data_IF_333198037102
#
_entry.id   IF_333198037102
#
_cell.length_a   1.000
_cell.length_b   1.000
_cell.length_c   1.000
_cell.angle_alpha   90.00
_cell.angle_beta   90.00
_cell.angle_gamma   90.00
#
_symmetry.space_group_name_H-M   'P 1'
#
loop_
_entity.id
_entity.type
_entity.pdbx_description
1 polymer ?
#
# COMPACT_ATOMS: atom_id res chain seq x y z
N UNK A 1 -5.12 -10.11 -21.83
CA UNK A 1 -4.62 -9.68 -20.56
C UNK A 1 -4.58 -8.98 -19.49
N UNK A 2 -4.65 -9.04 -18.41
CA UNK A 2 -4.92 -8.22 -17.01
C UNK A 2 -4.16 -7.05 -17.20
N UNK A 3 -4.72 -6.11 -17.16
CA UNK A 3 -4.12 -4.66 -16.84
C UNK A 3 -3.46 -4.35 -15.69
N UNK A 4 -4.30 -4.67 -14.71
CA UNK A 4 -3.98 -4.13 -13.39
C UNK A 4 -4.23 -5.50 -12.48
N UNK A 5 -3.74 -5.15 -11.49
CA UNK A 5 -3.60 -6.10 -10.31
C UNK A 5 -4.10 -5.24 -8.74
N UNK A 6 -4.61 -5.18 -8.06
CA UNK A 6 -5.60 -4.94 -7.28
C UNK A 6 -4.71 -5.81 -6.03
N UNK A 7 -3.80 -5.09 -5.47
CA UNK A 7 -3.51 -5.87 -4.57
C UNK A 7 -3.35 -5.67 -2.86
N UNK A 8 -3.90 -6.28 -2.14
CA UNK A 8 -4.38 -6.36 -0.51
C UNK A 8 -3.55 -7.45 -0.01
N UNK A 9 -2.31 -6.65 0.82
CA UNK A 9 -1.87 -7.87 2.04
C UNK A 9 -2.67 -8.00 2.97
N UNK A 10 -2.95 -9.02 3.55
CA UNK A 10 -3.65 -9.77 4.46
C UNK A 10 -2.99 -10.30 5.48
N UNK A 11 -3.72 -9.76 6.85
CA UNK A 11 -2.83 -10.92 8.27
C UNK A 11 -4.17 -10.75 8.98
N UNK A 12 -5.10 -11.80 9.51
CA UNK A 12 -6.49 -11.71 10.09
C UNK A 12 -7.39 -10.35 9.94
N UNK A 13 -8.01 -10.48 8.87
CA UNK A 13 -8.76 -9.17 8.47
C UNK A 13 -10.01 -9.94 8.06
N UNK A 14 -10.95 -10.97 8.68
CA UNK A 14 -11.96 -11.92 8.03
C UNK A 14 -13.19 -10.66 8.35
N UNK A 15 -13.32 -9.23 9.14
CA UNK A 15 -14.22 -8.53 9.11
C UNK A 15 -14.33 -7.87 7.79
N UNK A 16 -13.12 -7.48 7.41
CA UNK A 16 -13.06 -5.95 6.35
C UNK A 16 -12.78 -6.79 4.89
N UNK A 17 -12.18 -8.35 5.27
CA UNK A 17 -11.39 -8.22 3.67
C UNK A 17 -12.67 -7.86 2.95
N UNK A 18 -13.85 -8.67 3.28
CA UNK A 18 -14.76 -9.21 1.71
C UNK A 18 -15.58 -7.56 1.47
N UNK A 19 -15.45 -7.13 2.48
CA UNK A 19 -16.11 -5.29 1.86
C UNK A 19 -14.48 -4.73 1.35
N UNK A 20 -13.25 -4.63 1.35
CA UNK A 20 -12.61 -4.01 0.71
C UNK A 20 -12.56 -5.14 -0.85
N UNK A 21 -13.01 -6.40 -1.19
CA UNK A 21 -13.08 -6.52 -2.09
C UNK A 21 -13.90 -6.09 -2.92
N UNK A 22 -15.20 -6.50 -2.22
CA UNK A 22 -16.41 -5.66 -3.15
C UNK A 22 -15.90 -4.45 -3.21
N UNK A 23 -15.76 -3.24 -3.07
CA UNK A 23 -14.95 -2.21 -3.18
C UNK A 23 -14.35 -2.42 -4.17
N UNK A 24 -12.91 -3.20 -4.28
CA UNK A 24 -12.19 -3.19 -5.14
C UNK A 24 -13.31 -3.34 -7.02
N UNK A 25 -13.95 -4.64 -6.45
CA UNK A 25 -15.09 -4.75 -7.70
C UNK A 25 -15.55 -3.71 -8.47
N UNK A 26 -15.88 -3.00 -7.78
CA UNK A 26 -17.05 -1.40 -8.42
C UNK A 26 -15.83 -0.28 -8.80
N UNK A 27 -14.67 -0.37 -7.87
CA UNK A 27 -13.60 0.65 -8.57
C UNK A 27 -12.94 -0.10 -10.05
N UNK A 28 -13.16 -1.74 -10.49
CA UNK A 28 -12.39 -1.85 -11.51
C UNK A 28 -13.95 -1.75 -12.25
N UNK A 29 -15.01 -2.39 -12.03
CA UNK A 29 -15.96 -1.96 -13.39
C UNK A 29 -16.09 -0.13 -13.36
N UNK A 30 -16.03 0.39 -12.19
CA UNK A 30 -16.25 2.14 -12.23
C UNK A 30 -14.74 2.97 -13.61
N UNK A 31 -14.12 2.38 -13.58
CA UNK A 31 -12.97 2.20 -14.30
C UNK A 31 -12.92 1.98 -15.73
N UNK A 32 -13.61 0.84 -15.80
CA UNK A 32 -13.36 0.23 -17.21
C UNK A 32 -11.66 -0.48 -17.32
N UNK A 33 -11.22 -1.45 -16.47
CA UNK A 33 -10.27 -1.86 -16.60
C UNK A 33 -10.68 -3.55 -16.38
N UNK A 34 -9.51 -3.94 -17.28
CA UNK A 34 -9.17 -5.62 -16.94
C UNK A 34 -8.17 -5.52 -15.81
N UNK A 35 -8.53 -6.78 -14.78
CA UNK A 35 -7.52 -6.18 -13.58
C UNK A 35 -7.84 -7.74 -12.51
N UNK A 36 -7.36 -8.22 -12.27
CA UNK A 36 -7.49 -9.28 -11.02
C UNK A 36 -7.29 -8.61 -9.32
N UNK A 37 -8.17 -9.62 -8.41
CA UNK A 37 -7.73 -8.95 -7.13
C UNK A 37 -7.28 -10.20 -6.34
N UNK A 38 -5.91 -9.46 -5.90
CA UNK A 38 -4.88 -10.57 -5.76
C UNK A 38 -4.55 -10.02 -3.99
N UNK A 39 -4.90 -11.07 -3.35
CA UNK A 39 -4.94 -10.86 -1.47
C UNK A 39 -3.01 -11.88 -1.05
N UNK A 40 -2.59 -10.56 -0.65
CA UNK A 40 -1.05 -11.57 -0.47
C UNK A 40 -1.53 -11.88 1.48
N UNK A 41 -1.82 -13.26 1.43
CA UNK A 41 -2.01 -13.63 2.99
C UNK A 41 -0.57 -13.86 3.52
N UNK A 42 0.00 -13.30 4.86
CA UNK A 42 0.76 -13.04 5.18
C UNK A 42 0.40 -14.25 6.30
N UNK A 43 0.29 -15.20 6.30
CA UNK A 43 -0.44 -16.50 7.72
C UNK A 43 -1.50 -16.33 8.62
N UNK A 44 -2.67 -15.52 7.99
CA UNK A 44 -3.64 -15.39 8.93
C UNK A 44 -4.08 -16.60 9.32
N UNK A 45 -4.64 -17.02 10.69
CA UNK A 45 -5.31 -17.81 11.09
C UNK A 45 -7.08 -18.15 11.62
N UNK A 46 -7.43 -17.17 11.30
CA UNK A 46 -9.08 -16.36 10.89
C UNK A 46 -9.17 -16.95 9.66
N UNK A 47 -10.36 -16.58 9.37
CA UNK A 47 -11.01 -17.09 7.76
C UNK A 47 -11.11 -16.05 7.11
N UNK A 48 -9.65 -15.15 6.72
CA UNK A 48 -9.57 -13.94 5.91
C UNK A 48 -9.52 -14.36 4.65
N UNK A 49 -8.82 -15.76 4.67
CA UNK A 49 -8.65 -16.31 3.17
C UNK A 49 -9.50 -17.58 2.41
N UNK A 50 -10.28 -17.78 2.99
CA UNK A 50 -11.30 -17.91 2.58
C UNK A 50 -12.62 -17.38 2.38
N UNK A 51 -12.65 -15.85 3.23
CA UNK A 51 -13.77 -14.73 2.94
C UNK A 51 -12.77 -14.32 1.30
N UNK A 52 -11.55 -14.09 1.54
CA UNK A 52 -11.52 -13.75 0.31
C UNK A 52 -11.46 -14.45 -1.24
N UNK A 53 -11.52 -15.82 -1.04
CA UNK A 53 -11.49 -16.57 -2.17
C UNK A 53 -13.29 -16.76 -2.52
N UNK A 54 -14.20 -16.40 -1.46
CA UNK A 54 -15.47 -17.02 -1.70
C UNK A 54 -15.60 -15.51 -2.57
N UNK A 55 -15.18 -14.04 -2.47
CA UNK A 55 -15.57 -12.76 -2.63
C UNK A 55 -14.61 -12.50 -4.21
N UNK A 56 -14.10 -13.90 -4.64
CA UNK A 56 -13.19 -13.99 -6.01
C UNK A 56 -12.22 -13.24 -5.84
N UNK A 57 -11.51 -13.35 -4.83
CA UNK A 57 -9.70 -12.50 -5.28
C UNK A 57 -8.83 -13.85 -4.94
N UNK A 58 -8.04 -13.91 -5.93
CA UNK A 58 -6.75 -14.87 -5.77
C UNK A 58 -5.72 -14.62 -4.93
N UNK A 59 -5.73 -15.97 -3.93
CA UNK A 59 -5.14 -15.70 -2.87
C UNK A 59 -3.21 -16.45 -3.06
N UNK A 60 -2.77 -15.68 -2.62
CA UNK A 60 -1.25 -16.25 -2.32
C UNK A 60 -0.54 -16.35 -1.22
N UNK A 61 0.13 -17.31 -0.59
CA UNK A 61 0.49 -17.35 0.73
C UNK A 61 1.96 -16.81 0.36
N UNK A 62 2.25 -16.13 1.47
CA UNK A 62 3.90 -15.82 1.64
C UNK A 62 4.06 -15.62 3.11
N UNK A 63 5.29 -16.93 2.82
CA UNK A 63 5.41 -17.90 4.26
C UNK A 63 6.36 -16.20 5.17
N UNK A 64 7.39 -15.40 4.58
CA UNK A 64 7.92 -14.71 5.01
C UNK A 64 7.04 -13.87 6.09
N UNK A 65 7.68 -13.60 7.18
CA UNK A 65 6.84 -12.67 7.78
C UNK A 65 6.95 -11.44 7.81
N UNK A 66 6.27 -10.04 7.93
CA UNK A 66 6.03 -9.06 7.49
C UNK A 66 5.12 -8.52 7.10
N UNK A 67 4.59 -6.75 7.08
CA UNK A 67 4.15 -6.53 5.99
C UNK A 67 4.54 -5.88 4.32
N UNK A 68 5.97 -5.88 4.51
CA UNK A 68 6.43 -5.86 3.58
C UNK A 68 6.75 -6.81 2.53
N UNK A 69 7.06 -8.12 3.32
CA UNK A 69 7.30 -9.32 2.85
C UNK A 69 5.94 -9.88 1.92
N UNK A 70 4.60 -9.38 2.92
CA UNK A 70 3.63 -9.34 2.34
C UNK A 70 3.04 -9.11 1.22
N UNK A 71 3.61 -7.90 0.61
CA UNK A 71 3.37 -6.99 -0.34
C UNK A 71 4.26 -7.42 -1.50
N UNK A 72 5.80 -7.66 -1.30
CA UNK A 72 7.09 -8.31 -2.39
C UNK A 72 6.26 -9.25 -2.52
N UNK A 73 6.29 -10.61 -1.66
CA UNK A 73 6.01 -11.65 -1.77
C UNK A 73 4.41 -11.34 -3.15
N UNK A 74 3.30 -10.59 -2.75
CA UNK A 74 1.93 -9.98 -3.99
C UNK A 74 2.70 -9.08 -5.02
N UNK A 75 3.91 -8.32 -5.03
CA UNK A 75 4.10 -7.90 -5.84
C UNK A 75 4.54 -8.92 -7.50
N UNK A 76 5.32 -9.87 -6.95
CA UNK A 76 6.08 -11.22 -7.48
C UNK A 76 4.72 -12.45 -8.06
N UNK A 77 3.86 -11.97 -7.41
CA UNK A 77 2.90 -12.80 -7.69
C UNK A 77 1.47 -12.30 -8.82
N UNK A 78 1.93 -11.21 -8.34
CA UNK A 78 0.59 -9.91 -9.74
C UNK A 78 1.09 -10.56 -11.04
N UNK A 79 -0.22 -10.60 -11.95
CA UNK A 79 -0.28 -10.76 -13.37
C UNK A 79 -0.28 -9.71 -14.23
N UNK A 80 -1.09 -8.16 -13.61
CA UNK A 80 -1.37 -6.77 -14.22
C UNK A 80 0.08 -5.89 -14.53
N UNK A 81 -0.21 -5.29 -15.40
CA UNK A 81 1.05 -4.52 -15.85
C UNK A 81 0.87 -3.69 -14.33
N UNK A 82 0.28 -2.96 -14.00
CA UNK A 82 0.34 -2.08 -13.17
C UNK A 82 -0.40 -2.56 -11.82
N UNK A 83 0.37 -2.08 -10.59
CA UNK A 83 -0.59 -2.70 -9.29
C UNK A 83 -1.06 -1.29 -8.67
N UNK A 84 -2.53 -1.93 -8.02
CA UNK A 84 -2.87 -0.54 -6.86
C UNK A 84 -3.17 -1.13 -5.85
N UNK A 85 -2.05 -1.10 -4.77
CA UNK A 85 -1.98 -1.83 -3.95
C UNK A 85 -2.73 -0.64 -2.44
N UNK A 86 -3.30 -1.61 -1.52
CA UNK A 86 -3.54 -0.78 -0.41
C UNK A 86 -4.26 -2.14 1.12
N UNK A 87 -4.19 -1.13 2.02
CA UNK A 87 -4.72 -2.00 3.52
C UNK A 87 -6.22 -2.71 3.16
N UNK A 88 -6.01 -3.67 3.28
CA UNK A 88 -7.91 -4.23 3.47
C UNK A 88 -8.75 -4.21 4.81
N UNK A 89 -8.31 -3.32 5.30
CA UNK A 89 -8.57 -2.65 6.97
C UNK A 89 -9.94 -1.56 6.77
N UNK A 90 -10.21 -1.56 5.56
CA UNK A 90 -11.38 -0.59 5.29
C UNK A 90 -10.88 1.11 5.24
N UNK A 91 -9.95 1.05 5.22
CA UNK A 91 -9.54 2.63 5.82
C UNK A 91 -8.99 3.05 4.40
N UNK A 92 -8.99 2.60 3.34
CA UNK A 92 -8.74 3.48 2.36
C UNK A 92 -10.39 2.60 1.67
N UNK A 93 -10.75 3.72 0.31
CA UNK A 93 -12.10 3.60 -0.69
C UNK A 93 -11.51 2.73 -1.89
N UNK A 94 -11.15 1.54 -2.25
CA UNK A 94 -11.02 0.64 -3.27
C UNK A 94 -12.51 1.01 -4.71
N UNK A 95 -13.05 1.43 -4.26
CA UNK A 95 -14.39 1.88 -5.33
C UNK A 95 -13.77 3.38 -6.05
N UNK A 96 -12.63 3.86 -5.71
CA UNK A 96 -12.39 5.64 -6.36
C UNK A 96 -10.88 5.25 -6.33
N UNK A 97 -10.68 4.51 -7.13
CA UNK A 97 -9.17 4.03 -8.26
C UNK A 97 -8.97 4.63 -9.08
N UNK A 98 -9.77 5.40 -10.08
CA UNK A 98 -9.77 5.99 -11.03
C UNK A 98 -8.71 7.06 -11.39
N UNK A 99 -8.72 7.64 -10.23
CA UNK A 99 -7.34 8.62 -10.22
C UNK A 99 -5.46 8.08 -10.40
N UNK A 100 -5.24 6.48 -9.76
CA UNK A 100 -4.43 6.05 -10.21
C UNK A 100 -4.41 5.60 -11.67
N UNK A 101 -5.81 5.04 -11.97
CA UNK A 101 -5.59 4.23 -13.34
C UNK A 101 -5.16 5.04 -14.23
N UNK A 102 -5.85 6.43 -14.22
CA UNK A 102 -5.29 7.26 -15.47
C UNK A 102 -4.01 7.86 -14.87
N UNK A 103 -3.36 7.90 -13.80
CA UNK A 103 -1.37 8.44 -13.88
C UNK A 103 -0.64 7.06 -14.27
N UNK A 104 -1.26 6.01 -13.89
CA UNK A 104 -0.39 5.12 -14.62
C UNK A 104 -0.44 4.76 -15.79
N UNK A 105 -1.48 5.33 -16.57
CA UNK A 105 -1.87 5.23 -18.11
C UNK A 105 -0.94 6.39 -18.43
N UNK A 106 -0.89 7.20 -18.26
CA UNK A 106 -0.40 8.37 -18.38
C UNK A 106 1.45 8.07 -18.41
N UNK A 107 1.92 6.92 -17.74
CA UNK A 107 3.26 6.37 -17.43
C UNK A 107 4.25 7.00 -16.35
N UNK A 108 3.14 7.33 -15.39
CA UNK A 108 4.02 7.60 -14.16
C UNK A 108 4.76 6.05 -14.03
N UNK A 109 5.74 6.10 -12.88
CA UNK A 109 6.20 4.90 -12.43
C UNK A 109 5.69 4.46 -11.18
N UNK A 110 5.00 5.69 -10.58
CA UNK A 110 4.35 5.29 -8.96
C UNK A 110 3.74 6.59 -8.95
N UNK A 111 2.37 6.24 -8.14
CA UNK A 111 1.41 7.43 -7.68
C UNK A 111 1.24 7.00 -6.03
N UNK A 112 1.25 7.88 -5.65
CA UNK A 112 1.15 8.41 -4.04
C UNK A 112 -0.04 8.42 -3.71
N UNK A 113 -0.98 8.32 -2.83
CA UNK A 113 -2.21 9.02 -2.56
C UNK A 113 -1.77 9.51 -1.33
N UNK A 114 -2.47 11.09 -1.16
CA UNK A 114 -1.95 11.72 -0.13
C UNK A 114 -3.63 12.20 0.64
N UNK A 115 -2.97 11.60 2.15
CA UNK A 115 -4.34 11.19 2.74
C UNK A 115 -5.01 13.06 3.62
N UNK A 116 -3.94 13.95 3.79
CA UNK A 116 -3.79 15.35 4.52
C UNK A 116 -5.09 16.06 3.80
N UNK A 117 -5.60 16.26 2.76
CA UNK A 117 -6.53 16.65 2.77
C UNK A 117 -8.19 16.14 2.84
N UNK A 118 -8.40 14.74 2.99
CA UNK A 118 -9.59 14.04 3.56
C UNK A 118 -9.26 12.94 4.17
N UNK A 119 -8.62 13.36 5.92
CA UNK A 119 -8.72 12.41 6.60
C UNK A 119 -9.71 12.52 7.55
N UNK A 120 -10.86 11.30 7.64
CA UNK A 120 -12.11 11.47 8.72
C UNK A 120 -11.61 11.74 9.96
N UNK A 121 -12.72 12.16 10.58
CA UNK A 121 -12.52 12.37 12.13
C UNK A 121 -12.58 11.07 13.23
N UNK A 122 -10.93 10.97 13.64
CA UNK A 122 -10.83 9.92 14.15
C UNK A 122 -9.99 9.19 13.29
N UNK A 123 -9.63 8.95 11.75
CA UNK A 123 -9.32 7.84 11.61
C UNK A 123 -7.71 7.84 11.50
N UNK A 124 -7.36 9.08 12.26
CA UNK A 124 -5.90 9.15 12.30
C UNK A 124 -5.53 9.97 13.79
N UNK A 125 -4.69 9.36 14.52
CA UNK A 125 -4.07 10.37 16.30
C UNK A 125 -3.51 11.88 15.57
N UNK A 126 -3.59 12.64 16.62
CA UNK A 126 -2.98 13.58 16.05
C UNK A 126 -1.68 13.60 16.32
N UNK A 127 -1.21 12.66 16.78
CA UNK A 127 0.32 12.77 16.90
C UNK A 127 0.68 12.30 15.52
N UNK A 128 0.48 11.30 14.47
CA UNK A 128 0.46 10.63 13.85
C UNK A 128 0.17 11.56 12.44
N UNK A 129 -0.99 12.79 12.77
CA UNK A 129 -1.16 13.63 11.86
C UNK A 129 -0.66 14.72 11.66
N UNK A 130 -0.23 15.47 13.08
CA UNK A 130 0.69 16.57 12.85
C UNK A 130 2.60 16.38 12.97
N UNK A 131 2.74 15.45 13.72
CA UNK A 131 3.92 15.45 14.11
C UNK A 131 4.46 13.74 13.69
N UNK A 132 4.48 12.66 13.05
CA UNK A 132 5.05 11.42 12.85
C UNK A 132 5.21 11.54 11.51
N UNK A 133 3.85 11.73 10.91
CA UNK A 133 3.78 11.21 9.48
C UNK A 133 4.60 12.90 8.86
N UNK A 134 4.10 14.17 9.11
CA UNK A 134 5.17 14.85 8.60
C UNK A 134 6.66 14.88 8.37
N UNK A 135 6.79 15.09 9.73
CA UNK A 135 8.08 15.07 10.14
C UNK A 135 9.52 13.69 9.49
N UNK A 136 8.38 12.65 9.01
CA UNK A 136 9.59 11.44 8.74
C UNK A 136 8.97 11.86 7.02
N UNK A 137 8.19 12.73 6.78
CA UNK A 137 7.66 12.58 5.03
C UNK A 137 8.84 13.66 4.42
N UNK A 138 9.34 14.92 6.12
CA UNK A 138 9.74 15.83 5.26
C UNK A 138 11.49 15.38 4.97
N UNK A 139 11.56 14.34 5.65
CA UNK A 139 13.02 13.52 6.24
C UNK A 139 13.54 13.04 5.07
N UNK A 140 12.16 12.26 4.37
CA UNK A 140 12.23 11.63 3.22
C UNK A 140 12.47 12.19 2.00
N UNK A 141 11.44 13.36 1.72
CA UNK A 141 11.69 14.66 1.33
C UNK A 141 13.35 15.01 0.65
N UNK A 142 13.45 15.38 1.85
CA UNK A 142 14.51 16.11 1.85
C UNK A 142 16.29 14.65 1.22
N UNK A 143 15.91 13.51 1.53
CA UNK A 143 16.85 12.59 1.70
C UNK A 143 16.73 11.94 0.13
N UNK A 144 15.57 11.92 -0.63
CA UNK A 144 14.86 10.98 -1.49
C UNK A 144 15.30 12.33 -2.81
N UNK A 145 14.78 13.66 -2.72
CA UNK A 145 15.00 15.23 -3.52
C UNK A 145 13.47 15.22 -4.54
N UNK A 146 12.34 14.24 -3.41
CA UNK A 146 10.94 13.79 -3.77
C UNK A 146 9.89 15.19 -3.40
N UNK A 147 9.25 15.36 -4.09
CA UNK A 147 7.73 16.44 -3.72
C UNK A 147 6.75 15.87 -2.79
N UNK A 148 6.71 14.03 -2.71
CA UNK A 148 5.81 13.47 -2.02
C UNK A 148 5.52 13.94 -0.60
N UNK A 149 4.33 14.09 -0.11
CA UNK A 149 3.93 15.15 1.25
C UNK A 149 3.40 13.68 2.28
N UNK A 150 3.04 12.42 1.62
CA UNK A 150 2.47 11.79 2.19
C UNK A 150 3.52 10.52 2.16
N UNK A 151 4.17 10.31 3.02
CA UNK A 151 5.15 8.63 2.48
C UNK A 151 4.77 7.65 3.40
N UNK A 152 3.54 7.53 4.00
CA UNK A 152 3.12 6.00 4.78
C UNK A 152 1.99 6.08 4.61
N UNK A 153 1.19 6.49 3.20
CA UNK A 153 -0.63 6.67 2.34
C UNK A 153 0.02 5.23 2.05
N UNK A 154 -0.87 4.16 2.82
CA UNK A 154 -0.84 2.90 2.18
C UNK A 154 -1.50 2.34 1.07
N UNK A 155 -2.40 3.41 0.17
CA UNK A 155 -2.78 3.20 -1.20
C UNK A 155 -2.07 3.82 -2.32
N UNK A 156 -1.18 3.00 -3.19
CA UNK A 156 -0.53 3.13 -4.18
C UNK A 156 -0.78 2.78 -5.09
N UNK A 157 -0.52 2.96 -5.98
CA UNK A 157 -0.24 2.85 -7.76
C UNK A 157 1.00 2.44 -8.42
N UNK A 158 1.80 1.60 -8.76
CA UNK A 158 3.07 1.74 -9.38
C UNK A 158 3.07 0.34 -10.94
N UNK A 159 4.07 0.72 -11.34
CA UNK A 159 4.42 -0.25 -12.51
C UNK A 159 5.16 -1.25 -12.29
N UNK A 160 4.30 -2.15 -12.46
CA UNK A 160 4.90 -4.19 -12.05
C UNK A 160 6.59 -4.27 -12.59
N UNK A 161 6.54 -3.84 -13.61
CA UNK A 161 8.68 -4.56 -13.73
C UNK A 161 8.99 -3.43 -12.96
N UNK A 162 8.80 -2.40 -13.59
CA UNK A 162 9.51 -1.03 -12.78
C UNK A 162 10.21 -1.34 -10.99
N UNK A 163 9.03 -1.95 -10.37
CA UNK A 163 8.87 -2.13 -9.07
C UNK A 163 10.00 -3.36 -8.71
N UNK A 164 9.73 -4.73 -9.65
CA UNK A 164 10.30 -5.85 -9.79
C UNK A 164 11.60 -5.63 -10.01
N UNK A 165 12.27 -4.55 -10.74
CA UNK A 165 13.42 -4.09 -10.90
C UNK A 165 14.32 -3.35 -10.21
N UNK A 166 13.60 -2.50 -9.08
CA UNK A 166 14.31 -1.78 -7.77
C UNK A 166 14.79 -2.66 -6.78
N UNK A 167 14.41 -4.47 -6.97
CA UNK A 167 14.75 -4.68 -5.60
C UNK A 167 14.37 -4.73 -4.24
N UNK A 168 12.96 -4.49 -4.31
CA UNK A 168 12.50 -3.89 -2.85
C UNK A 168 13.00 -5.53 -1.63
N UNK A 169 13.36 -4.81 -0.78
CA UNK A 169 13.85 -5.88 -0.22
C UNK A 169 13.28 -5.52 1.64
N UNK A 170 12.72 -4.73 2.21
CA UNK A 170 12.33 -4.37 3.50
C UNK A 170 10.74 -5.14 4.14
N UNK A 171 11.22 -5.90 5.13
CA UNK A 171 10.71 -7.40 5.21
C UNK A 171 9.21 -6.45 6.35
N UNK A 172 9.44 -5.31 6.96
CA UNK A 172 8.68 -4.21 8.11
C UNK A 172 7.56 -3.31 6.65
N UNK A 173 7.44 -2.05 7.83
CA UNK A 173 6.21 -0.92 7.61
C UNK A 173 7.69 0.28 6.49
N UNK A 174 8.40 -0.32 7.17
CA UNK A 174 9.57 0.90 6.56
C UNK A 174 9.36 0.03 4.57
N UNK A 175 9.12 -0.60 4.00
CA UNK A 175 8.73 -0.82 3.06
C UNK A 175 7.88 0.24 2.25
N UNK A 176 7.47 1.27 3.23
CA UNK A 176 6.49 2.22 2.67
C UNK A 176 7.57 3.37 2.57
N UNK A 177 8.25 3.82 3.00
CA UNK A 177 9.49 4.50 2.74
C UNK A 177 10.84 3.64 1.66
N UNK A 178 10.74 2.60 1.69
CA UNK A 178 11.45 2.15 0.72
C UNK A 178 11.25 2.09 -0.76
N UNK A 179 9.92 1.80 -1.03
CA UNK A 179 9.38 1.83 -2.49
C UNK A 179 9.43 3.37 -2.85
N UNK A 180 9.68 4.14 -2.14
CA UNK A 180 9.15 5.42 -2.74
C UNK A 180 10.50 6.31 -2.79
N UNK A 181 11.64 5.55 -2.23
CA UNK A 181 13.11 6.23 -1.95
C UNK A 181 13.49 5.72 -3.23
N UNK A 182 13.34 4.51 -3.37
CA UNK A 182 13.82 3.53 -4.99
C UNK A 182 13.22 3.91 -6.15
N UNK A 183 12.16 4.39 -5.97
CA UNK A 183 11.28 4.86 -7.49
C UNK A 183 11.95 6.18 -7.66
N UNK A 184 11.83 7.07 -6.47
CA UNK A 184 12.50 8.21 -6.56
C UNK A 184 13.83 8.58 -7.12
N UNK A 185 14.95 7.32 -6.73
CA UNK A 185 16.62 7.45 -7.26
C UNK A 185 16.90 7.13 -8.55
N UNK A 186 15.37 5.87 -8.72
CA UNK A 186 15.63 5.39 -10.40
C UNK A 186 14.99 6.61 -11.25
N UNK A 187 14.91 7.40 -11.08
CA UNK A 187 14.29 8.78 -11.74
C UNK A 187 13.29 8.51 -12.86
N UNK A 188 12.17 7.83 -11.53
CA UNK A 188 10.57 7.63 -12.67
C UNK A 188 9.69 8.50 -12.26
N UNK A 189 8.85 8.92 -13.11
CA UNK A 189 7.67 10.12 -12.80
C UNK A 189 6.93 9.57 -11.85
N UNK A 190 6.74 10.46 -10.42
CA UNK A 190 6.24 10.23 -9.16
C UNK A 190 5.00 11.37 -9.50
N UNK A 191 3.68 10.27 -9.74
CA UNK A 191 2.69 11.58 -8.73
C UNK A 191 2.14 11.43 -7.82
N UNK A 192 1.10 12.17 -6.91
CA UNK A 192 0.80 12.56 -5.99
C UNK A 192 -1.12 13.10 -6.19
N UNK A 193 -1.65 11.90 -5.71
CA UNK A 193 -3.51 12.18 -5.87
C UNK A 193 -4.11 12.30 -4.68
N UNK A 194 -5.09 13.23 -4.12
CA UNK A 194 -6.11 13.19 -3.14
C UNK A 194 -6.17 11.92 -2.73
N UNK A 195 -6.64 11.60 -1.25
CA UNK A 195 -7.52 10.36 -0.83
C UNK A 195 -8.18 10.73 0.29
N UNK A 196 -9.21 9.81 0.55
CA UNK A 196 -10.12 9.84 1.92
C UNK A 196 -9.10 8.63 2.42
N UNK A 197 -8.82 8.88 3.88
CA UNK A 197 -8.77 8.02 4.76
C UNK A 197 -10.05 7.94 5.77
N UNK A 198 -10.33 7.01 5.78
CA UNK A 198 -12.09 6.15 6.25
C UNK A 198 -11.14 5.84 7.93
N UNK A 199 -12.09 5.58 9.12
CA UNK A 199 -11.83 4.86 10.13
C UNK A 199 -11.60 3.38 9.74
N UNK A 200 -10.59 2.95 10.20
CA UNK A 200 -10.63 1.45 10.05
C UNK A 200 -11.41 0.48 10.65
N UNK A 201 -12.31 -0.42 9.98
CA UNK A 201 -13.43 -1.50 10.25
C UNK A 201 -12.96 -2.00 11.12
N UNK A 202 -11.64 -2.35 11.58
CA UNK A 202 -11.32 -3.32 12.57
C UNK A 202 -11.57 -3.05 13.82
N UNK A 203 -12.37 -3.96 14.65
CA UNK A 203 -12.88 -3.52 16.00
C UNK A 203 -11.48 -4.09 16.66
N UNK A 204 -10.69 -3.90 16.90
CA UNK A 204 -9.29 -4.63 17.21
C UNK A 204 -8.57 -3.40 17.14
N UNK A 205 -6.94 -3.39 17.48
CA UNK A 205 -5.98 -2.59 17.88
C UNK A 205 -4.97 -2.61 16.47
N UNK A 206 -4.72 -1.56 15.66
CA UNK A 206 -4.10 -1.64 14.26
C UNK A 206 -2.43 -2.07 14.93
N UNK A 207 -2.11 -2.96 13.79
CA UNK A 207 -0.75 -3.26 13.32
C UNK A 207 0.37 -2.69 13.09
N UNK A 208 -0.04 -1.10 13.21
CA UNK A 208 0.97 -0.37 13.64
C UNK A 208 1.68 -0.22 14.86
N UNK A 209 2.77 -0.11 15.16
CA UNK A 209 3.60 0.41 16.14
C UNK A 209 4.01 1.31 16.26
N UNK A 210 3.58 2.50 16.78
CA UNK A 210 3.99 4.07 16.73
C UNK A 210 5.51 4.34 16.55
N UNK A 211 6.46 3.49 17.63
CA UNK A 211 8.10 4.05 17.70
C UNK A 211 8.27 3.04 17.31
N UNK A 212 8.29 2.04 17.22
CA UNK A 212 8.87 0.70 16.71
C UNK A 212 9.17 1.14 15.42
N UNK A 213 7.89 1.27 14.53
CA UNK A 213 7.84 1.10 13.15
C UNK A 213 8.67 2.92 12.77
N UNK A 214 8.31 4.25 13.51
CA UNK A 214 8.66 5.28 13.51
C UNK A 214 10.10 5.16 13.46
N UNK A 215 10.69 4.85 13.84
CA UNK A 215 12.27 4.44 14.26
C UNK A 215 12.58 3.35 12.81
N UNK A 216 11.81 2.83 12.59
CA UNK A 216 12.41 1.64 11.20
C UNK A 216 12.37 2.41 9.94
N UNK A 217 11.49 3.02 9.88
CA UNK A 217 10.97 4.53 8.84
C UNK A 217 12.74 5.47 8.78
N UNK A 218 12.66 6.06 9.97
CA UNK A 218 13.94 6.46 10.32
C UNK A 218 15.14 6.27 10.31
N UNK A 219 15.84 4.94 10.19
CA UNK A 219 16.68 4.99 10.49
C UNK A 219 16.89 3.90 8.56
N UNK A 220 15.58 3.40 8.07
CA UNK A 220 16.04 3.38 6.68
C UNK A 220 16.60 4.50 5.81
N UNK A 221 15.69 5.83 6.30
CA UNK A 221 16.33 6.86 5.54
C UNK A 221 17.22 7.32 5.53
N UNK A 222 17.87 7.45 6.62
CA UNK A 222 19.18 7.35 6.81
C UNK A 222 20.15 6.88 6.54
N UNK A 223 20.32 5.57 6.48
CA UNK A 223 21.54 4.00 6.47
C UNK A 223 20.78 3.35 4.99
N UNK A 224 19.37 3.70 4.35
CA UNK A 224 18.47 2.85 3.33
C UNK A 224 18.87 1.28 3.44
N UNK A 225 19.08 1.12 4.36
CA UNK A 225 18.78 -0.78 4.45
C UNK A 225 17.78 -0.96 5.44
N UNK A 226 17.35 -1.90 5.16
CA UNK A 226 16.04 -2.53 6.27
C UNK A 226 16.89 -3.27 7.68
N UNK A 227 16.33 -3.80 8.32
CA UNK A 227 16.64 -4.09 9.28
C UNK A 227 16.55 -6.13 9.27
N UNK A 228 17.55 -5.93 9.40
CA UNK A 228 18.16 -7.52 8.95
C UNK A 228 17.34 -8.06 10.30
N UNK A 229 16.51 -9.46 10.14
CA UNK A 229 15.97 -10.09 11.54
C UNK A 229 16.80 -11.18 11.48
#
# INVERSE_FOLDING_TARGET
MTEFTILMPCLNEEKTIGSCIDEAKKGIAASNISAEILVADNGSSDRSTFIAREHGARVVNVAEKGYGSALIGGIKAAQGKYIIMGDCDMSYDFSDIGGFVQKLREGYGLVMGNRFGGIERGAMSFSHRYIGVPLLSLAGRIRYHTFVTDFHCGIRGFDREKALALGLSCSGMEFATEIIGKFARSGEKIAQIPVKLRRDGRNGRSHLRSIPDGWRHLRFIITNSCEKK
#
